data_IF_745191589617
#
_entry.id   IF_745191589617
#
_cell.length_a   1.000
_cell.length_b   1.000
_cell.length_c   1.000
_cell.angle_alpha   90.00
_cell.angle_beta   90.00
_cell.angle_gamma   90.00
#
_symmetry.space_group_name_H-M   'P 1'
#
loop_
_entity.id
_entity.type
_entity.pdbx_description
1 polymer ?
#
# COMPACT_ATOMS: atom_id res chain seq x y z
N UNK A 1 23.41 -52.26 51.76
CA UNK A 1 24.79 -51.49 51.50
C UNK A 1 24.45 -50.66 50.98
N UNK A 2 24.70 -49.55 51.30
CA UNK A 2 24.58 -47.93 51.20
C UNK A 2 26.10 -47.66 50.74
N UNK A 3 25.98 -47.20 49.13
CA UNK A 3 26.99 -46.88 48.28
C UNK A 3 27.49 -45.32 48.94
N UNK A 4 28.63 -45.30 48.87
CA UNK A 4 28.90 -43.55 49.53
C UNK A 4 29.85 -43.46 48.26
N UNK A 5 28.95 -42.50 47.66
CA UNK A 5 29.55 -41.39 46.09
C UNK A 5 31.04 -41.02 47.03
N UNK A 6 31.93 -40.98 45.84
CA UNK A 6 33.10 -40.89 46.12
C UNK A 6 32.71 -38.94 46.05
N UNK A 7 33.19 -38.53 47.57
CA UNK A 7 33.67 -37.02 47.16
C UNK A 7 35.03 -36.67 46.13
N UNK A 8 34.27 -35.62 45.74
CA UNK A 8 34.82 -35.13 44.12
C UNK A 8 36.19 -34.75 44.51
N UNK A 9 37.30 -34.70 43.81
CA UNK A 9 38.70 -33.87 44.40
C UNK A 9 38.29 -32.60 44.38
N UNK A 10 39.27 -31.26 44.58
CA UNK A 10 39.48 -29.96 44.86
C UNK A 10 38.39 -29.11 43.58
N UNK A 11 39.83 -29.62 42.30
CA UNK A 11 39.39 -29.55 40.96
C UNK A 11 38.54 -29.90 40.22
N UNK A 12 37.96 -30.75 40.72
CA UNK A 12 36.57 -31.38 39.85
C UNK A 12 35.66 -30.56 40.11
N UNK A 13 35.43 -30.04 41.75
CA UNK A 13 34.56 -29.24 42.15
C UNK A 13 34.66 -27.91 41.31
N UNK A 14 35.43 -27.50 41.16
CA UNK A 14 36.25 -26.31 40.27
C UNK A 14 35.58 -26.14 38.91
N UNK A 15 36.24 -27.25 38.39
CA UNK A 15 35.64 -27.00 37.27
C UNK A 15 33.81 -27.35 37.17
N UNK A 16 33.73 -28.30 37.83
CA UNK A 16 31.84 -28.39 38.26
C UNK A 16 31.35 -27.09 38.44
N UNK A 17 31.87 -26.19 39.14
CA UNK A 17 31.30 -24.50 39.69
C UNK A 17 31.34 -24.01 38.18
N UNK A 18 32.67 -23.90 37.53
CA UNK A 18 32.84 -23.16 35.97
C UNK A 18 32.07 -23.51 34.76
N UNK A 19 31.96 -25.06 34.94
CA UNK A 19 30.80 -25.01 34.23
C UNK A 19 29.27 -24.84 34.01
N UNK A 20 28.69 -24.78 35.52
CA UNK A 20 27.45 -24.53 35.86
C UNK A 20 27.81 -22.67 35.53
N UNK A 21 28.56 -21.76 35.90
CA UNK A 21 28.84 -20.49 35.35
C UNK A 21 28.29 -20.38 34.76
N UNK A 22 29.22 -20.92 33.69
CA UNK A 22 29.24 -20.69 32.12
C UNK A 22 27.56 -21.32 31.41
N UNK A 23 27.40 -22.29 32.19
CA UNK A 23 25.92 -22.46 31.98
C UNK A 23 24.57 -21.30 31.78
N UNK A 24 24.59 -20.79 33.02
CA UNK A 24 24.12 -19.75 33.54
C UNK A 24 24.14 -18.31 32.48
N UNK A 25 25.79 -18.12 32.43
CA UNK A 25 26.13 -16.74 31.13
C UNK A 25 25.25 -17.33 29.86
N UNK A 26 25.42 -18.68 29.52
CA UNK A 26 25.20 -18.83 28.38
C UNK A 26 23.30 -18.47 28.05
N UNK A 27 22.74 -19.16 29.29
CA UNK A 27 21.63 -19.60 29.46
C UNK A 27 20.61 -17.80 29.22
N UNK A 28 21.61 -17.31 30.33
CA UNK A 28 21.24 -15.68 30.10
C UNK A 28 21.77 -14.90 29.15
N UNK A 29 22.77 -14.85 27.74
CA UNK A 29 22.81 -14.45 26.72
C UNK A 29 21.60 -14.97 25.52
N UNK A 30 21.43 -16.30 25.51
CA UNK A 30 20.30 -16.70 24.72
C UNK A 30 18.81 -16.13 25.85
N UNK A 31 18.58 -15.70 26.29
CA UNK A 31 17.46 -15.26 27.09
C UNK A 31 17.06 -13.23 26.55
N UNK A 32 18.52 -12.89 26.35
CA UNK A 32 18.64 -11.64 26.40
C UNK A 32 18.94 -11.44 24.53
N UNK A 33 19.34 -12.52 24.18
CA UNK A 33 18.97 -12.80 22.66
C UNK A 33 17.55 -13.10 22.38
N UNK A 34 16.72 -13.50 22.60
CA UNK A 34 15.37 -14.47 22.65
C UNK A 34 14.84 -12.84 22.26
N UNK A 35 14.95 -11.93 23.77
CA UNK A 35 14.28 -10.59 24.10
C UNK A 35 14.34 -9.85 22.71
N UNK A 36 15.86 -9.57 21.96
CA UNK A 36 15.94 -8.72 20.62
C UNK A 36 15.30 -9.11 19.64
N UNK A 37 15.50 -10.48 19.37
CA UNK A 37 14.65 -11.43 18.56
C UNK A 37 12.73 -11.02 17.92
N UNK A 38 12.47 -11.22 19.49
CA UNK A 38 11.32 -10.95 19.60
C UNK A 38 10.55 -9.79 19.54
N UNK A 39 11.22 -8.56 20.18
CA UNK A 39 11.36 -7.14 20.49
C UNK A 39 10.32 -6.47 19.61
N UNK A 40 10.11 -6.60 18.12
CA UNK A 40 10.11 -5.92 17.34
C UNK A 40 8.65 -6.80 16.91
N UNK A 41 8.22 -7.53 17.22
CA UNK A 41 6.78 -8.87 16.15
C UNK A 41 6.01 -8.43 17.35
N UNK A 42 6.42 -8.44 18.62
CA UNK A 42 5.81 -8.34 19.65
C UNK A 42 5.39 -7.07 19.92
N UNK A 43 6.16 -5.74 19.35
CA UNK A 43 6.07 -3.99 19.27
C UNK A 43 4.82 -3.99 18.50
N UNK A 44 5.15 -4.61 17.03
CA UNK A 44 4.21 -4.70 15.94
C UNK A 44 2.60 -5.23 16.21
N UNK A 45 2.60 -6.51 16.56
CA UNK A 45 1.50 -6.45 17.44
C UNK A 45 0.76 -6.01 18.04
N UNK A 46 1.35 -5.12 19.76
CA UNK A 46 1.10 -4.35 20.20
C UNK A 46 0.28 -3.09 19.89
N UNK A 47 1.07 -2.51 19.00
CA UNK A 47 1.01 -1.37 17.98
C UNK A 47 -0.40 -1.61 17.36
N UNK A 48 -0.68 -2.82 16.74
CA UNK A 48 -1.71 -3.22 15.54
C UNK A 48 -2.94 -3.37 16.56
N UNK A 49 -2.98 -3.73 17.69
CA UNK A 49 -3.48 -3.75 18.85
C UNK A 49 -4.24 -2.86 19.27
N UNK A 50 -3.23 -1.75 19.23
CA UNK A 50 -3.76 -0.33 19.80
C UNK A 50 -4.23 0.40 19.31
N UNK A 51 -3.72 0.36 17.35
CA UNK A 51 -4.74 0.86 16.90
C UNK A 51 -5.98 0.25 16.29
N UNK A 52 -6.25 -0.78 16.64
CA UNK A 52 -8.41 -1.27 16.47
C UNK A 52 -8.99 -0.50 17.67
N UNK A 53 -8.19 -0.30 18.74
CA UNK A 53 -9.15 0.16 19.97
C UNK A 53 -8.81 1.59 20.22
N UNK A 54 -7.62 2.27 19.79
CA UNK A 54 -8.65 3.85 20.01
C UNK A 54 -9.12 4.51 19.11
N UNK A 55 -10.00 5.10 19.75
CA UNK A 55 -10.43 6.30 19.59
C UNK A 55 -10.37 7.36 19.04
N UNK A 56 -9.33 7.91 19.61
CA UNK A 56 -8.59 9.48 19.35
C UNK A 56 -7.58 9.50 18.20
N UNK A 57 -7.93 10.44 17.09
CA UNK A 57 -7.55 10.58 16.01
C UNK A 57 -5.80 10.91 16.07
N UNK A 58 -5.23 11.23 16.89
CA UNK A 58 -4.09 11.42 17.88
C UNK A 58 -3.22 10.21 17.77
N UNK A 59 -4.14 9.23 18.97
CA UNK A 59 -3.09 8.36 18.98
C UNK A 59 -3.38 7.23 17.92
N UNK A 60 -4.26 7.01 17.05
CA UNK A 60 -4.78 6.60 15.62
C UNK A 60 -3.24 6.41 14.74
N UNK A 61 -3.34 7.95 14.66
CA UNK A 61 -1.74 8.29 13.71
C UNK A 61 -0.76 7.81 14.72
N UNK A 62 -0.51 7.97 15.64
CA UNK A 62 0.83 7.75 16.86
C UNK A 62 1.29 6.08 16.42
N UNK A 63 0.25 5.42 16.38
CA UNK A 63 0.45 4.24 16.28
C UNK A 63 0.45 3.34 14.84
N UNK A 64 -0.18 3.72 14.02
CA UNK A 64 0.18 3.91 12.78
C UNK A 64 1.50 3.85 11.97
N UNK A 65 2.01 5.84 12.37
CA UNK A 65 3.11 5.58 12.21
C UNK A 65 4.64 5.07 12.86
N UNK A 66 4.43 4.20 13.49
CA UNK A 66 4.99 3.31 14.81
C UNK A 66 5.01 1.79 13.89
N UNK A 67 4.27 1.59 13.38
CA UNK A 67 4.08 0.42 12.71
C UNK A 67 4.53 0.71 11.12
N UNK A 68 4.36 1.88 10.81
CA UNK A 68 5.18 2.56 9.36
C UNK A 68 6.65 2.16 8.87
N UNK A 69 7.31 2.43 10.42
CA UNK A 69 8.51 2.58 10.92
C UNK A 69 9.36 1.23 10.94
N UNK A 70 8.71 0.76 11.15
CA UNK A 70 9.04 -0.92 11.03
C UNK A 70 9.24 -1.84 9.23
N UNK A 71 8.96 -0.97 8.73
CA UNK A 71 9.11 -1.45 7.22
C UNK A 71 8.22 -2.77 7.18
N UNK A 72 9.36 -3.35 6.51
CA UNK A 72 9.08 -5.20 6.11
C UNK A 72 8.80 -5.77 7.67
N UNK A 73 9.06 -5.11 8.55
CA UNK A 73 8.21 -6.48 9.97
C UNK A 73 6.47 -5.75 10.31
N UNK A 74 6.75 -5.13 9.66
CA UNK A 74 5.09 -4.58 9.86
C UNK A 74 3.96 -5.46 9.20
N UNK A 75 4.28 -6.14 8.09
CA UNK A 75 3.45 -7.22 7.32
C UNK A 75 2.67 -8.01 7.98
N UNK A 76 3.26 -8.54 9.17
CA UNK A 76 2.70 -9.60 9.78
C UNK A 76 1.16 -8.86 10.24
N UNK A 77 1.82 -7.93 10.96
CA UNK A 77 0.76 -7.21 12.24
C UNK A 77 -0.47 -6.44 11.33
N UNK A 78 -0.18 -5.70 9.75
CA UNK A 78 -0.66 -5.01 8.90
C UNK A 78 -2.05 -6.00 8.07
N UNK A 79 -1.45 -7.43 7.64
CA UNK A 79 -2.80 -8.80 7.84
C UNK A 79 -3.19 -8.68 8.78
N UNK A 80 -2.73 -8.92 10.31
CA UNK A 80 -4.12 -9.15 11.05
C UNK A 80 -5.39 -8.23 11.07
N UNK A 81 -4.23 -6.47 10.47
CA UNK A 81 -5.47 -5.40 10.56
C UNK A 81 -6.62 -5.53 9.16
N UNK A 82 -6.35 -6.51 8.02
CA UNK A 82 -7.16 -6.78 6.94
C UNK A 82 -7.88 -7.63 7.34
N UNK A 83 -7.81 -8.34 8.00
CA UNK A 83 -9.06 -9.21 8.32
C UNK A 83 -10.02 -9.11 9.61
N UNK A 84 -9.62 -7.53 9.72
CA UNK A 84 -10.68 -6.63 10.95
C UNK A 84 -12.12 -6.16 10.30
N UNK A 85 -13.63 -6.56 11.46
CA UNK A 85 -14.41 -6.42 10.68
C UNK A 85 -14.96 -4.97 10.06
N UNK A 86 -13.90 -4.07 10.72
CA UNK A 86 -14.17 -2.61 10.71
C UNK A 86 -13.59 -2.14 8.84
N UNK A 87 -13.61 -1.62 8.26
CA UNK A 87 -13.63 -1.28 6.92
C UNK A 87 -11.97 -0.09 7.26
N UNK A 88 -12.43 0.86 8.09
CA UNK A 88 -11.04 1.74 8.24
C UNK A 88 -10.09 0.72 8.96
N UNK A 89 -10.11 -0.24 9.72
CA UNK A 89 -8.78 -0.62 10.35
C UNK A 89 -8.20 -1.44 8.92
N UNK A 90 -9.37 -2.02 8.41
CA UNK A 90 -8.39 -3.09 6.98
C UNK A 90 -7.76 -2.14 6.19
N UNK A 91 -8.02 -0.63 5.57
CA UNK A 91 -7.80 0.15 5.04
C UNK A 91 -6.40 0.68 5.08
N UNK A 92 -6.33 0.86 6.94
CA UNK A 92 -5.00 0.78 7.51
C UNK A 92 -3.89 -0.21 7.48
N UNK A 93 -4.77 -1.13 7.25
CA UNK A 93 -3.54 -2.53 7.04
C UNK A 93 -3.30 -2.71 5.73
N UNK A 94 -3.92 -2.69 5.04
CA UNK A 94 -3.32 -2.05 3.43
C UNK A 94 -2.74 -0.93 3.00
N UNK A 95 -2.95 0.00 3.83
CA UNK A 95 -2.08 1.57 3.73
C UNK A 95 -0.62 1.26 4.11
N UNK A 96 -0.66 -0.04 5.45
CA UNK A 96 0.78 -0.08 6.13
C UNK A 96 1.68 -0.89 5.47
N UNK A 97 0.88 -1.96 4.32
CA UNK A 97 2.06 -2.79 3.17
C UNK A 97 2.62 -1.77 2.60
N UNK A 98 2.30 -0.45 1.96
CA UNK A 98 2.95 0.48 0.98
C UNK A 98 4.83 0.49 1.51
N UNK A 99 4.56 0.48 3.25
CA UNK A 99 6.20 0.70 3.56
C UNK A 99 6.49 -0.63 3.56
N UNK A 100 6.53 -2.31 3.51
CA UNK A 100 6.82 -3.47 3.14
C UNK A 100 6.79 -4.14 2.38
N UNK A 101 8.32 -4.05 1.85
CA UNK A 101 8.87 -4.56 0.77
C UNK A 101 9.11 -6.59 0.75
N UNK A 102 8.21 -6.87 0.94
CA UNK A 102 7.99 -8.52 1.26
C UNK A 102 7.41 -9.28 0.10
N UNK A 103 7.42 -10.28 0.00
CA UNK A 103 6.33 -11.28 -0.87
C UNK A 103 5.02 -11.58 -0.20
N UNK A 104 5.19 -11.56 1.42
CA UNK A 104 3.72 -11.48 1.92
C UNK A 104 3.05 -10.44 1.86
N UNK A 105 3.66 -9.14 1.68
CA UNK A 105 3.27 -7.93 1.81
C UNK A 105 2.31 -8.01 0.12
N UNK A 106 3.08 -8.50 -0.89
CA UNK A 106 2.35 -8.44 -1.87
C UNK A 106 1.50 -9.36 -2.05
N UNK A 107 1.45 -10.92 -1.91
CA UNK A 107 0.27 -11.38 -1.79
C UNK A 107 -1.17 -10.96 -1.08
N UNK A 108 -0.48 -10.09 0.32
CA UNK A 108 -1.97 -9.55 1.14
C UNK A 108 -2.47 -8.52 0.33
N UNK A 109 -1.57 -7.36 -0.54
CA UNK A 109 -2.07 -6.18 -1.27
C UNK A 109 -3.07 -6.73 -2.66
N UNK A 110 -2.54 -7.66 -3.43
CA UNK A 110 -2.78 -8.33 -4.30
C UNK A 110 -4.50 -8.99 -4.13
N UNK A 111 -4.76 -9.65 -2.65
CA UNK A 111 -5.72 -9.79 -2.47
C UNK A 111 -6.80 -9.19 -1.84
N UNK A 112 -6.46 -7.71 -1.35
CA UNK A 112 -6.95 -6.79 -0.72
C UNK A 112 -7.73 -6.08 -2.33
N UNK A 113 -7.46 -6.39 -3.38
CA UNK A 113 -7.96 -5.47 -4.52
C UNK A 113 -9.67 -6.42 -4.96
N UNK A 114 -9.91 -7.11 -3.65
CA UNK A 114 -11.00 -7.83 -3.34
C UNK A 114 -11.67 -7.59 -2.44
N UNK A 115 -11.16 -6.76 -1.67
CA UNK A 115 -12.37 -6.42 -0.70
C UNK A 115 -13.53 -5.42 -0.62
N UNK A 116 -14.51 -6.55 -0.14
CA UNK A 116 -15.83 -5.56 -0.10
C UNK A 116 -15.76 -3.74 -0.09
N UNK A 117 -14.63 -3.39 0.42
CA UNK A 117 -14.99 -2.09 1.06
C UNK A 117 -13.79 -1.74 -0.30
N UNK A 118 -14.51 -0.17 -1.20
CA UNK A 118 -13.73 0.50 -2.10
C UNK A 118 -12.42 1.00 -1.42
N UNK A 119 -12.57 1.91 -0.35
CA UNK A 119 -11.23 2.50 0.28
C UNK A 119 -10.11 1.50 0.42
N UNK A 120 -10.57 0.22 0.74
CA UNK A 120 -9.64 -1.03 1.10
C UNK A 120 -8.98 -1.27 -0.16
N UNK A 121 -9.67 -1.59 -1.48
CA UNK A 121 -9.81 -1.87 -2.80
C UNK A 121 -8.33 -0.78 -3.16
N UNK A 122 -8.73 0.49 -2.89
CA UNK A 122 -7.82 1.73 -3.47
C UNK A 122 -6.95 1.53 -2.90
N UNK A 123 -6.64 1.41 -1.67
CA UNK A 123 -5.28 1.17 -0.57
C UNK A 123 -4.68 0.19 -0.52
N UNK A 124 -5.38 -0.81 -1.60
CA UNK A 124 -4.53 -2.07 -2.22
C UNK A 124 -3.73 -1.58 -3.43
N UNK A 125 -4.60 -1.12 -4.06
CA UNK A 125 -4.00 -0.58 -5.91
C UNK A 125 -2.69 0.29 -5.35
N UNK A 126 -2.73 1.35 -4.71
CA UNK A 126 -1.95 2.26 -3.75
C UNK A 126 -0.70 1.36 -3.94
N UNK A 127 -0.56 0.53 -2.93
CA UNK A 127 0.20 -0.36 -2.14
C UNK A 127 1.29 -0.84 -3.21
N UNK A 128 0.49 -1.36 -4.01
CA UNK A 128 0.72 -2.47 -5.13
C UNK A 128 1.59 -1.15 -6.67
N UNK A 129 1.38 -0.22 -6.36
CA UNK A 129 2.00 0.64 -7.54
C UNK A 129 3.11 1.45 -6.62
N UNK A 130 3.33 1.21 -5.44
CA UNK A 130 4.67 2.08 -5.07
C UNK A 130 5.49 1.18 -4.97
N UNK A 131 5.23 -0.21 -4.81
CA UNK A 131 6.13 -1.54 -5.07
C UNK A 131 6.69 -1.99 -6.32
N UNK A 132 7.29 -1.04 -6.92
CA UNK A 132 7.86 -1.24 -8.28
C UNK A 132 8.53 -2.81 -8.62
N UNK A 133 7.80 -4.06 -8.33
CA UNK A 133 7.61 -5.38 -8.45
C UNK A 133 7.43 -5.68 -9.96
N UNK A 134 8.52 -6.65 -10.44
CA UNK A 134 8.35 -6.98 -12.06
C UNK A 134 6.81 -8.34 -11.81
N UNK A 135 7.20 -8.61 -10.60
CA UNK A 135 5.90 -9.71 -10.62
C UNK A 135 4.81 -9.51 -10.18
N UNK A 136 4.42 -8.12 -9.95
CA UNK A 136 3.44 -7.18 -9.01
C UNK A 136 3.15 -5.93 -10.49
N UNK A 137 3.84 -6.31 -11.24
CA UNK A 137 3.65 -5.65 -12.46
C UNK A 137 2.82 -6.56 -13.36
N UNK A 138 3.54 -7.83 -13.60
CA UNK A 138 3.24 -9.19 -14.54
C UNK A 138 1.69 -9.07 -13.79
N UNK A 139 1.17 -9.29 -12.85
CA UNK A 139 0.23 -9.88 -12.37
C UNK A 139 -0.64 -8.72 -12.79
N UNK A 140 -0.64 -7.69 -11.91
CA UNK A 140 -1.71 -6.38 -12.38
C UNK A 140 -1.51 -6.41 -14.32
N UNK A 141 -0.82 -6.76 -15.03
CA UNK A 141 -1.05 -7.02 -16.53
C UNK A 141 -1.83 -8.06 -16.81
N UNK A 142 -2.16 -9.05 -16.11
CA UNK A 142 -2.95 -10.38 -16.49
C UNK A 142 -4.51 -9.92 -15.91
N UNK A 143 -4.40 -9.00 -14.51
CA UNK A 143 -5.44 -8.77 -14.20
C UNK A 143 -6.36 -8.23 -14.95
N UNK A 144 -5.35 -6.53 -15.55
CA UNK A 144 -5.91 -5.52 -16.64
C UNK A 144 -6.02 -6.35 -18.19
N UNK A 145 -5.56 -7.68 -18.94
CA UNK A 145 -5.77 -8.24 -19.80
C UNK A 145 -7.35 -8.97 -19.93
N UNK A 146 -7.69 -9.39 -18.35
CA UNK A 146 -9.09 -9.77 -18.99
C UNK A 146 -9.94 -8.87 -17.96
N UNK A 147 -11.08 -8.36 -18.86
CA UNK A 147 -12.23 -7.31 -18.64
C UNK A 147 -13.33 -7.65 -17.61
N UNK A 148 -13.24 -9.06 -17.15
CA UNK A 148 -14.60 -9.68 -16.75
C UNK A 148 -13.86 -9.80 -15.56
N UNK A 149 -12.47 -9.18 -15.20
CA UNK A 149 -11.98 -9.03 -13.75
C UNK A 149 -12.29 -7.59 -13.17
N UNK A 150 -13.49 -8.06 -11.81
CA UNK A 150 -13.75 -6.76 -11.07
C UNK A 150 -12.44 -5.97 -10.84
N UNK A 151 -11.26 -6.28 -10.90
CA UNK A 151 -10.16 -5.26 -10.57
C UNK A 151 -9.23 -4.82 -11.35
N UNK A 152 -9.48 -4.99 -12.91
CA UNK A 152 -9.32 -4.77 -13.91
C UNK A 152 -9.55 -2.75 -14.30
N UNK A 153 -10.18 -2.19 -13.50
CA UNK A 153 -9.58 -0.82 -13.27
C UNK A 153 -9.03 -0.44 -12.14
N UNK A 154 -8.84 -1.43 -11.12
CA UNK A 154 -7.45 -1.00 -10.00
C UNK A 154 -6.44 -1.65 -10.46
N UNK A 155 -6.12 -2.34 -11.52
CA UNK A 155 -4.83 -2.78 -11.96
C UNK A 155 -4.70 -1.55 -13.15
N UNK A 156 -5.26 -1.21 -13.85
CA UNK A 156 -5.04 0.31 -14.88
C UNK A 156 -4.85 1.32 -14.25
N UNK A 157 -5.63 1.39 -12.97
CA UNK A 157 -4.87 2.66 -12.02
C UNK A 157 -3.70 2.40 -11.52
N UNK A 158 -3.38 1.45 -10.90
CA UNK A 158 -2.30 0.97 -10.29
C UNK A 158 -0.87 1.05 -11.59
N UNK A 159 -0.94 -0.32 -12.54
CA UNK A 159 -0.41 0.15 -13.83
C UNK A 159 0.10 1.70 -14.06
N UNK A 160 -0.99 2.43 -14.30
CA UNK A 160 -0.87 4.10 -14.45
C UNK A 160 0.09 4.75 -13.65
N UNK A 161 0.31 4.52 -12.29
CA UNK A 161 0.83 5.30 -11.37
C UNK A 161 2.11 4.20 -11.46
N UNK A 162 2.23 3.09 -11.24
CA UNK A 162 3.89 2.52 -11.50
C UNK A 162 4.49 2.70 -12.51
N UNK A 163 3.95 3.33 -13.93
CA UNK A 163 4.79 3.62 -15.07
C UNK A 163 5.49 2.34 -15.54
N UNK A 164 6.53 2.77 -16.42
CA UNK A 164 7.16 2.47 -17.54
C UNK A 164 6.87 1.52 -18.50
N UNK A 165 7.71 1.22 -19.39
CA UNK A 165 7.88 0.93 -20.92
C UNK A 165 6.51 -0.62 -20.67
N UNK A 166 6.43 -1.34 -19.99
CA UNK A 166 5.72 -2.53 -19.72
C UNK A 166 4.09 -2.31 -19.25
N UNK A 167 4.05 -1.15 -18.63
CA UNK A 167 3.21 -0.67 -18.21
C UNK A 167 1.94 0.01 -19.00
N UNK A 168 2.48 0.58 -19.74
CA UNK A 168 2.31 1.88 -21.32
C UNK A 168 2.00 1.30 -22.22
N UNK A 169 2.56 -0.04 -22.24
CA UNK A 169 2.21 -1.20 -23.43
C UNK A 169 0.71 -1.47 -23.18
N UNK A 170 1.00 -2.61 -21.91
CA UNK A 170 -0.22 -3.21 -21.37
C UNK A 170 -1.82 -2.11 -21.12
N UNK A 171 -1.34 -0.67 -20.79
CA UNK A 171 -2.34 0.16 -20.82
C UNK A 171 -2.89 0.60 -22.58
N UNK A 172 -1.99 0.98 -23.17
CA UNK A 172 -2.16 0.85 -24.82
C UNK A 172 -3.09 -0.45 -25.37
N UNK A 173 -2.66 -1.19 -24.75
CA UNK A 173 -3.32 -2.33 -25.71
C UNK A 173 -4.97 -2.60 -24.76
N UNK A 174 -4.97 -2.34 -23.81
CA UNK A 174 -6.20 -2.20 -23.20
C UNK A 174 -7.56 -1.58 -23.87
N UNK A 175 -6.90 0.21 -23.98
CA UNK A 175 -7.43 1.29 -24.83
C UNK A 175 -8.31 0.57 -25.61
N UNK A 176 -6.94 0.03 -26.66
CA UNK A 176 -7.41 -0.68 -28.34
C UNK A 176 -8.34 -1.73 -27.89
N UNK A 177 -8.37 -2.20 -27.16
CA UNK A 177 -9.25 -3.18 -26.99
C UNK A 177 -10.68 -3.21 -26.36
N UNK A 178 -11.03 -1.83 -26.56
CA UNK A 178 -12.61 -0.93 -26.10
C UNK A 178 -13.08 -1.71 -24.66
N UNK A 179 -12.57 -1.35 -23.69
CA UNK A 179 -12.39 -1.70 -22.26
C UNK A 179 -14.19 -1.31 -21.43
N UNK A 180 -14.88 -1.83 -21.17
CA UNK A 180 -15.98 -0.95 -20.21
C UNK A 180 -15.35 0.18 -19.57
N UNK A 181 -16.71 0.77 -19.28
CA UNK A 181 -16.42 2.44 -19.24
C UNK A 181 -15.48 2.39 -18.12
N UNK A 182 -16.08 2.34 -16.99
CA UNK A 182 -14.86 2.26 -15.83
C UNK A 182 -13.27 1.68 -16.28
N UNK A 183 -12.76 0.63 -16.34
CA UNK A 183 -11.51 0.48 -17.09
C UNK A 183 -11.01 1.54 -17.88
N UNK A 184 -12.21 1.69 -18.78
CA UNK A 184 -11.42 2.81 -20.05
C UNK A 184 -11.35 4.23 -19.07
N UNK A 185 -12.23 4.70 -18.29
CA UNK A 185 -11.62 6.20 -17.51
C UNK A 185 -10.27 5.64 -16.71
N UNK A 186 -9.61 4.95 -16.34
CA UNK A 186 -8.70 4.46 -15.47
C UNK A 186 -7.82 4.69 -16.30
N UNK A 187 -7.90 3.62 -17.33
CA UNK A 187 -7.03 3.06 -18.86
C UNK A 187 -6.31 4.66 -19.21
N UNK A 188 -7.45 5.54 -19.58
CA UNK A 188 -7.04 7.24 -20.27
C UNK A 188 -5.97 7.81 -19.39
N UNK A 189 -6.39 7.59 -18.03
CA UNK A 189 -5.77 8.59 -17.02
C UNK A 189 -4.79 8.27 -16.60
N UNK A 190 -4.42 7.16 -16.32
CA UNK A 190 -3.01 5.89 -16.52
C UNK A 190 -1.97 6.41 -17.17
N UNK A 191 -2.81 6.13 -18.87
CA UNK A 191 -1.94 7.15 -20.12
C UNK A 191 -1.20 8.53 -19.56
N UNK A 192 -2.13 9.06 -19.63
CA UNK A 192 -2.24 10.64 -19.43
C UNK A 192 -0.84 10.63 -18.24
N UNK A 193 -1.27 10.27 -17.22
CA UNK A 193 0.04 10.45 -15.98
C UNK A 193 1.41 9.87 -16.33
N UNK A 194 1.36 8.92 -17.17
CA UNK A 194 2.45 7.64 -18.02
C UNK A 194 3.16 9.18 -18.85
N UNK A 195 1.88 9.85 -19.31
CA UNK A 195 2.73 10.63 -20.83
C UNK A 195 2.72 9.74 -22.15
N UNK A 196 2.21 8.66 -21.98
CA UNK A 196 2.12 7.69 -23.15
C UNK A 196 1.90 8.64 -24.54
N UNK A 197 3.06 9.44 -25.43
CA UNK A 197 3.20 9.79 -26.51
C UNK A 197 2.06 8.62 -27.77
N UNK A 198 2.17 7.65 -27.70
CA UNK A 198 1.60 6.36 -29.18
C UNK A 198 0.20 6.64 -28.45
N UNK A 199 -0.51 7.06 -27.46
CA UNK A 199 -1.91 6.66 -27.00
C UNK A 199 -2.40 7.87 -27.64
N UNK A 200 -2.05 9.19 -28.17
CA UNK A 200 -2.18 10.22 -28.84
C UNK A 200 -3.56 10.18 -29.47
N UNK A 201 -3.58 9.33 -30.73
CA UNK A 201 -4.57 8.45 -32.05
C UNK A 201 -5.92 8.56 -31.13
N UNK A 202 -5.52 7.41 -30.35
CA UNK A 202 -6.83 6.42 -28.79
C UNK A 202 -7.97 8.04 -27.91
N UNK A 203 -6.83 8.43 -27.77
CA UNK A 203 -7.35 9.58 -26.73
C UNK A 203 -7.82 10.64 -27.96
N UNK A 204 -7.90 11.17 -28.95
CA UNK A 204 -8.46 11.74 -29.88
C UNK A 204 -9.77 11.25 -29.88
N UNK A 205 -9.36 9.85 -30.55
CA UNK A 205 -10.83 9.20 -30.86
C UNK A 205 -11.84 9.21 -29.19
N UNK A 206 -11.49 9.25 -28.25
CA UNK A 206 -12.26 9.46 -26.85
C UNK A 206 -12.53 10.85 -27.05
N UNK A 207 -11.93 11.81 -27.31
CA UNK A 207 -12.55 13.04 -27.23
C UNK A 207 -14.15 12.98 -27.82
N UNK A 208 -14.85 11.93 -28.37
CA UNK A 208 -15.87 11.73 -29.36
C UNK A 208 -16.87 11.35 -28.06
N UNK A 209 -16.38 11.07 -27.36
CA UNK A 209 -17.52 10.05 -25.59
C UNK A 209 -17.96 11.04 -24.86
N UNK A 210 -18.58 11.15 -24.69
CA UNK A 210 -19.42 12.56 -23.67
C UNK A 210 -20.01 11.48 -22.72
N UNK A 211 -19.91 10.17 -22.90
CA UNK A 211 -20.28 9.46 -21.61
C UNK A 211 -19.65 9.79 -20.03
N UNK A 212 -20.69 10.13 -19.10
CA UNK A 212 -20.42 10.75 -18.00
C UNK A 212 -19.72 9.38 -17.36
N UNK A 213 -18.51 9.87 -16.29
CA UNK A 213 -17.73 8.66 -15.84
C UNK A 213 -19.00 8.21 -14.65
N UNK A 214 -18.64 6.12 -14.86
CA UNK A 214 -19.33 6.04 -13.62
C UNK A 214 -18.43 6.67 -12.30
N UNK A 215 -16.99 6.62 -12.04
CA UNK A 215 -16.93 7.22 -10.59
C UNK A 215 -15.46 8.03 -11.75
N UNK A 216 -14.86 8.81 -10.55
CA UNK A 216 -13.79 9.48 -10.75
C UNK A 216 -12.43 8.67 -11.00
N UNK A 217 -11.36 8.64 -11.29
CA UNK A 217 -9.75 7.76 -11.81
C UNK A 217 -9.68 8.05 -10.40
N UNK A 218 -9.03 7.05 -10.10
CA UNK A 218 -8.05 6.74 -8.44
C UNK A 218 -7.45 8.28 -8.26
N UNK A 219 -6.69 8.24 -9.20
CA UNK A 219 -5.93 10.24 -9.22
C UNK A 219 -6.61 10.82 -9.03
N UNK A 220 -7.75 11.34 -9.27
CA UNK A 220 -8.56 11.88 -8.85
C UNK A 220 -9.22 11.90 -7.27
N UNK A 221 -9.62 10.74 -6.87
CA UNK A 221 -10.02 10.13 -5.70
C UNK A 221 -9.05 10.80 -4.65
N UNK A 222 -8.26 10.54 -4.91
CA UNK A 222 -6.75 10.49 -3.98
C UNK A 222 -6.49 12.20 -4.12
N UNK A 223 -6.76 12.87 -5.12
CA UNK A 223 -6.27 14.00 -5.26
C UNK A 223 -7.88 14.71 -3.80
N UNK A 224 -8.55 14.55 -4.61
CA UNK A 224 -10.20 14.92 -3.48
C UNK A 224 -9.68 14.64 -2.21
N UNK A 225 -8.91 13.25 -2.46
CA UNK A 225 -9.17 13.00 -0.43
C UNK A 225 -7.82 13.76 0.33
N UNK A 226 -6.57 13.93 -0.61
CA UNK A 226 -5.35 14.83 0.19
C UNK A 226 -5.83 16.54 0.18
N UNK A 227 -7.13 16.86 -0.32
CA UNK A 227 -7.06 18.43 -0.68
C UNK A 227 -8.41 18.74 0.63
N UNK A 228 -9.40 17.38 0.66
CA UNK A 228 -9.81 17.20 2.04
C UNK A 228 -9.30 17.63 2.88
N UNK A 229 -7.96 17.16 3.23
CA UNK A 229 -6.96 16.52 4.29
C UNK A 229 -6.83 17.62 4.53
N UNK A 230 -6.07 19.09 3.42
CA UNK A 230 -5.69 19.52 3.92
C UNK A 230 -6.29 20.78 4.51
N UNK A 231 -7.36 20.82 3.81
CA UNK A 231 -8.65 21.96 4.71
C UNK A 231 -9.38 21.60 5.80
N UNK A 232 -9.39 20.14 6.19
CA UNK A 232 -9.79 19.62 7.92
C UNK A 232 -8.37 19.47 8.49
N UNK A 233 -7.24 20.64 8.11
CA UNK A 233 -6.22 20.51 8.82
C UNK A 233 -6.01 21.46 10.14
N UNK A 234 -5.24 21.56 11.04
CA UNK A 234 -5.08 22.96 11.94
C UNK A 234 -5.50 24.03 10.92
N UNK A 235 -6.10 25.09 10.82
CA UNK A 235 -6.63 26.30 10.36
C UNK A 235 -4.99 27.44 10.52
N UNK A 236 -3.98 27.05 11.14
CA UNK A 236 -2.99 28.04 10.98
C UNK A 236 -2.18 27.59 9.96
N UNK A 237 -2.60 26.39 9.46
CA UNK A 237 -1.48 25.61 8.22
C UNK A 237 -1.76 26.85 7.14
N UNK A 238 -0.96 27.53 6.29
CA UNK A 238 -0.67 28.50 5.09
C UNK A 238 -1.29 27.84 4.02
N UNK A 239 -1.04 26.66 4.02
CA UNK A 239 -2.27 25.71 2.70
C UNK A 239 -3.35 25.91 2.92
N UNK A 240 -4.14 25.89 3.93
CA UNK A 240 -5.82 25.75 3.99
C UNK A 240 -6.53 27.20 3.91
N UNK A 241 -5.55 28.15 4.03
CA UNK A 241 -5.82 30.10 3.81
C UNK A 241 -5.97 29.87 2.41
N UNK A 242 -4.91 29.29 1.85
CA UNK A 242 -4.13 29.72 0.39
C UNK A 242 -5.25 29.06 -0.76
N UNK A 243 -5.93 27.39 -0.46
CA UNK A 243 -6.85 27.02 -0.85
C UNK A 243 -8.35 26.82 -0.54
N UNK A 244 -8.88 28.19 0.26
CA UNK A 244 -9.66 28.50 0.61
C UNK A 244 -10.91 28.62 -0.73
N UNK A 245 -11.88 28.18 -1.23
CA UNK A 245 -12.61 28.79 -2.11
C UNK A 245 -11.45 28.01 -3.73
N UNK A 246 -10.78 27.56 -3.88
CA UNK A 246 -9.81 26.51 -5.19
C UNK A 246 -10.94 25.34 -4.82
N UNK A 247 -11.96 25.19 -6.04
CA UNK A 247 -12.14 23.76 -6.75
C UNK A 247 -11.55 23.14 -7.60
N UNK A 248 -11.32 21.59 -7.09
CA UNK A 248 -10.52 20.78 -8.25
C UNK A 248 -11.49 20.47 -8.92
N UNK A 249 -11.41 21.44 -10.20
CA UNK A 249 -12.12 21.12 -11.80
C UNK A 249 -11.64 19.46 -12.07
N UNK A 250 -12.41 18.71 -12.09
CA UNK A 250 -12.47 16.99 -12.21
C UNK A 250 -13.32 17.16 -13.54
N UNK A 251 -12.72 16.28 -14.36
CA UNK A 251 -13.84 15.97 -15.83
C UNK A 251 -14.92 14.75 -15.41
N UNK A 252 -15.76 15.29 -15.68
CA UNK A 252 -16.83 14.58 -15.63
C UNK A 252 -17.45 13.70 -16.67
N UNK A 253 -17.15 13.59 -17.65
CA UNK A 253 -16.66 12.94 -19.37
C UNK A 253 -15.74 12.21 -19.27
N UNK A 254 -15.79 11.40 -20.49
CA UNK A 254 -14.73 10.41 -20.84
C UNK A 254 -13.75 11.49 -21.81
N UNK A 255 -14.78 12.26 -22.87
CA UNK A 255 -14.46 13.38 -23.16
C UNK A 255 -13.13 14.35 -22.52
N UNK A 256 -13.80 14.64 -21.54
CA UNK A 256 -12.98 15.68 -20.88
C UNK A 256 -11.98 14.94 -20.12
N UNK A 257 -11.92 13.84 -19.77
CA UNK A 257 -10.78 13.21 -19.32
C UNK A 257 -9.99 12.71 -20.00
N UNK A 258 -10.22 12.54 -21.61
CA UNK A 258 -9.40 12.75 -22.76
C UNK A 258 -8.31 13.43 -23.05
N UNK A 259 -9.05 14.59 -22.91
CA UNK A 259 -9.11 15.96 -23.46
C UNK A 259 -7.74 17.04 -22.12
N UNK A 260 -7.94 16.31 -21.20
CA UNK A 260 -6.91 16.26 -19.56
C UNK A 260 -5.86 15.49 -19.97
N UNK A 261 -5.77 14.20 -20.88
CA UNK A 261 -4.61 13.25 -20.49
C UNK A 261 -3.67 13.45 -22.11
N UNK A 262 -4.41 14.03 -23.05
CA UNK A 262 -3.79 14.88 -24.18
C UNK A 262 -3.06 16.01 -23.56
N UNK A 263 -3.36 17.12 -22.96
CA UNK A 263 -2.59 17.85 -22.21
C UNK A 263 -1.63 17.40 -21.38
N UNK A 264 -1.59 16.87 -20.75
CA UNK A 264 -0.47 16.07 -19.83
C UNK A 264 0.79 15.81 -21.04
N UNK A 265 -0.07 14.95 -21.65
CA UNK A 265 1.05 14.31 -22.88
C UNK A 265 1.77 15.15 -23.85
N UNK A 266 1.14 16.03 -24.18
CA UNK A 266 1.37 16.82 -25.63
C UNK A 266 2.06 18.36 -24.48
N UNK A 267 1.89 18.56 -22.83
CA UNK A 267 2.76 19.37 -22.19
C UNK A 267 1.99 20.88 -23.14
N UNK A 268 0.55 21.10 -22.92
CA UNK A 268 -0.19 22.14 -23.39
C UNK A 268 -0.89 22.24 -22.19
N UNK A 269 -0.13 22.69 -21.32
CA UNK A 269 -0.54 22.74 -19.74
C UNK A 269 0.22 24.11 -18.98
N UNK A 270 -0.12 25.43 -19.05
CA UNK A 270 0.37 26.34 -18.30
C UNK A 270 -0.45 26.88 -17.37
N UNK A 271 0.32 26.67 -15.93
CA UNK A 271 -0.02 27.13 -14.80
C UNK A 271 -1.36 27.87 -14.70
#
# INVERSE_FOLDING_TARGET
MSESRPVPSPQEAERRADRRMYAAIGGLVIAWALVLVFRTPIQARYWAWQLTRSDESNWQRHYFHRLASLQDACAPAAGSLLRHARPEVRRNGATLLHYARTPEARRLLLAGLSDPDAGVREAAAMGLAVNHDAEVQEALCEILADFRSPNAALAAAALGRMGGDRASAALLDALNREPPLEVKAEVIDGLGQIRVAEAVPLLEAALRDDRPLPAPPLSDRLAQGAFAALLTGPATAPSAARLAGAELELPATISALAARSLRLITGQGGL
#
